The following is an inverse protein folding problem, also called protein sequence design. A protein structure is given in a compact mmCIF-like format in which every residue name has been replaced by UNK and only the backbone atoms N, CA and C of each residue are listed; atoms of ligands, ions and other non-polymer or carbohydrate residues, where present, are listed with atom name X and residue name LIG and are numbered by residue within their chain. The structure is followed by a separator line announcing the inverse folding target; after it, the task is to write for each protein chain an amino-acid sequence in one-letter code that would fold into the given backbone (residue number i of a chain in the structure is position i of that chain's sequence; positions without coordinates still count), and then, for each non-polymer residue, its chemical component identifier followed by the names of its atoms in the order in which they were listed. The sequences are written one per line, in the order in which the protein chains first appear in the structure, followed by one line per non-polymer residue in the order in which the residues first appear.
data_IF_860965708825
#
_entry.id   IF_860965708825
#
_cell.length_a   1.000
_cell.length_b   1.000
_cell.length_c   1.000
_cell.angle_alpha   90.00
_cell.angle_beta   90.00
_cell.angle_gamma   90.00
#
_symmetry.space_group_name_H-M   'P 1'
#
loop_
_entity.id
_entity.type
_entity.pdbx_description
1 polymer ?
#
# COMPACT_ATOMS: atom_id res chain seq x y z
N UNK A 1 0.68 -46.60 13.58
CA UNK A 1 -0.75 -45.65 14.25
C UNK A 1 -0.30 -44.55 14.73
N UNK A 2 0.30 -44.18 15.24
CA UNK A 2 0.93 -42.71 15.49
C UNK A 2 0.95 -41.72 14.42
N UNK A 3 1.77 -42.15 13.22
CA UNK A 3 1.92 -40.96 12.18
C UNK A 3 1.07 -41.17 11.40
N UNK A 4 -0.27 -41.69 11.19
CA UNK A 4 -1.35 -41.73 10.18
C UNK A 4 -2.31 -40.80 11.16
N UNK A 5 -2.58 -40.76 12.75
CA UNK A 5 -3.09 -39.91 12.89
C UNK A 5 -2.60 -38.43 12.82
N UNK A 6 -1.18 -38.34 13.06
CA UNK A 6 -0.59 -37.01 12.75
C UNK A 6 -1.12 -36.61 11.56
N UNK A 7 -1.29 -37.05 10.22
CA UNK A 7 -1.19 -36.93 8.81
C UNK A 7 -2.70 -36.84 8.81
N UNK A 8 -3.56 -37.46 9.20
CA UNK A 8 -5.21 -37.07 9.20
C UNK A 8 -5.19 -35.48 9.90
N UNK A 9 -4.84 -35.07 11.30
CA UNK A 9 -4.60 -34.20 11.93
C UNK A 9 -4.08 -33.05 10.81
N UNK A 10 -2.72 -33.28 10.50
CA UNK A 10 -2.25 -32.08 9.36
C UNK A 10 -3.65 -31.89 7.94
N UNK A 11 -3.95 -32.80 8.07
CA UNK A 11 -4.83 -32.83 6.64
C UNK A 11 -6.31 -31.92 7.08
N UNK A 12 -6.98 -32.44 8.29
CA UNK A 12 -7.67 -31.39 9.01
C UNK A 12 -7.36 -30.36 9.01
N UNK A 13 -6.26 -29.75 9.55
CA UNK A 13 -5.67 -27.94 9.62
C UNK A 13 -5.72 -27.57 8.69
N UNK A 14 -5.23 -27.81 7.49
CA UNK A 14 -4.69 -27.53 5.78
C UNK A 14 -6.13 -27.30 5.38
N UNK A 15 -7.23 -28.27 5.60
CA UNK A 15 -8.60 -28.60 5.03
C UNK A 15 -9.07 -26.69 5.43
N UNK A 16 -9.19 -26.66 7.19
CA UNK A 16 -9.85 -25.56 7.56
C UNK A 16 -9.10 -23.92 7.52
N UNK A 17 -7.72 -24.19 6.82
CA UNK A 17 -7.19 -23.21 6.45
C UNK A 17 -7.51 -22.71 5.14
N UNK A 18 -7.89 -23.59 3.82
CA UNK A 18 -8.67 -23.59 3.06
C UNK A 18 -10.08 -22.52 2.65
N UNK A 19 -10.52 -22.34 4.06
CA UNK A 19 -12.01 -22.39 3.73
C UNK A 19 -11.82 -20.62 3.88
N UNK A 20 -11.27 -20.14 4.98
CA UNK A 20 -10.86 -18.24 4.79
C UNK A 20 -10.03 -17.95 3.11
N UNK A 21 -9.29 -18.65 2.38
CA UNK A 21 -8.37 -18.71 0.98
C UNK A 21 -10.02 -18.40 0.45
N UNK A 22 -11.04 -19.56 -0.05
CA UNK A 22 -12.01 -19.71 -0.46
C UNK A 22 -12.93 -18.47 -0.58
N UNK A 23 -13.43 -18.04 1.04
CA UNK A 23 -14.00 -16.43 0.92
C UNK A 23 -13.27 -15.56 0.88
N UNK A 24 -11.91 -15.16 0.94
CA UNK A 24 -11.22 -14.07 0.14
C UNK A 24 -11.45 -14.02 -0.98
N UNK A 25 -11.30 -15.46 -2.01
CA UNK A 25 -11.15 -15.61 -3.61
C UNK A 25 -12.83 -14.93 -3.98
N UNK A 26 -13.59 -15.61 -3.03
CA UNK A 26 -15.15 -14.84 -3.81
C UNK A 26 -15.07 -13.36 -3.11
N UNK A 27 -14.79 -12.72 -2.28
CA UNK A 27 -14.48 -11.66 -1.87
C UNK A 27 -14.01 -10.33 -3.03
N UNK A 28 -13.11 -11.43 -3.61
CA UNK A 28 -12.69 -10.66 -4.71
C UNK A 28 -12.85 -10.67 -6.04
N UNK A 29 -13.42 -11.84 -6.28
CA UNK A 29 -14.17 -12.06 -7.55
C UNK A 29 -15.46 -11.23 -7.58
N UNK A 30 -16.41 -10.74 -6.47
CA UNK A 30 -17.41 -9.96 -6.58
C UNK A 30 -16.92 -8.44 -6.22
N UNK A 31 -15.73 -8.06 -6.69
CA UNK A 31 -15.32 -6.70 -6.23
C UNK A 31 -15.65 -6.12 -4.83
N UNK A 32 -15.80 -6.83 -4.00
CA UNK A 32 -16.01 -6.29 -2.60
C UNK A 32 -14.90 -5.52 -1.98
N UNK A 33 -14.00 -6.84 -1.97
CA UNK A 33 -12.17 -5.75 -1.70
C UNK A 33 -11.62 -5.66 -3.09
N UNK A 34 -11.91 -4.35 -3.14
CA UNK A 34 -11.12 -3.64 -4.11
C UNK A 34 -10.18 -2.23 -3.98
N UNK A 35 -9.00 -2.16 -4.50
CA UNK A 35 -7.84 -1.13 -4.26
C UNK A 35 -9.05 0.70 -4.40
N UNK A 36 -9.83 0.71 -5.10
CA UNK A 36 -10.90 1.59 -5.45
C UNK A 36 -12.01 1.71 -3.95
N UNK A 37 -11.76 3.07 -3.37
CA UNK A 37 -12.73 2.67 -2.01
C UNK A 37 -14.28 3.06 -2.86
N UNK A 38 -15.33 2.95 -2.86
CA UNK A 38 -16.36 2.93 -2.96
C UNK A 38 -16.78 4.59 -2.78
N UNK A 39 -17.18 5.33 -4.37
CA UNK A 39 -17.34 7.04 -3.85
C UNK A 39 -18.58 7.00 -3.78
N UNK A 40 -19.34 5.90 -3.66
CA UNK A 40 -20.97 6.04 -3.43
C UNK A 40 -21.26 6.28 -2.65
N UNK A 41 -22.12 7.24 -1.85
CA UNK A 41 -23.12 7.44 -0.64
C UNK A 41 -24.61 7.16 -1.00
N UNK A 42 -24.25 5.85 -2.07
CA UNK A 42 -25.52 4.95 -1.90
C UNK A 42 -25.46 3.69 -1.31
N UNK A 43 -26.67 3.52 -0.55
CA UNK A 43 -26.82 2.46 0.63
C UNK A 43 -26.11 1.56 -0.21
N UNK A 44 -25.05 0.64 0.19
CA UNK A 44 -25.28 -0.87 0.41
C UNK A 44 -25.52 -1.51 1.20
N UNK A 45 -26.33 -2.56 1.36
CA UNK A 45 -27.38 -3.30 2.29
C UNK A 45 -26.25 -3.93 3.57
N UNK A 46 -26.53 -3.48 4.29
CA UNK A 46 -25.58 -3.70 5.56
C UNK A 46 -24.23 -4.44 5.94
N UNK A 47 -23.09 -2.95 6.04
CA UNK A 47 -21.92 -3.34 6.35
C UNK A 47 -21.58 -4.89 7.07
N UNK A 48 -20.80 -5.96 6.28
CA UNK A 48 -20.46 -7.41 7.24
C UNK A 48 -19.71 -6.62 8.12
N UNK A 49 -19.92 -6.45 9.08
CA UNK A 49 -19.22 -5.90 10.00
C UNK A 49 -17.60 -6.87 10.11
N UNK A 50 -17.82 -7.80 8.97
CA UNK A 50 -15.93 -8.06 9.08
C UNK A 50 -15.62 -7.58 7.87
N UNK A 51 -16.10 -7.11 7.37
CA UNK A 51 -15.05 -6.02 5.94
C UNK A 51 -14.60 -4.67 6.78
N UNK A 52 -15.81 -4.42 7.70
CA UNK A 52 -15.14 -3.38 8.40
C UNK A 52 -14.08 -3.53 9.15
N UNK A 53 -14.04 -4.95 9.80
CA UNK A 53 -12.99 -5.34 10.85
C UNK A 53 -11.99 -5.43 10.55
N UNK A 54 -11.91 -5.79 8.98
CA UNK A 54 -10.92 -6.02 8.34
C UNK A 54 -10.11 -4.81 7.55
N UNK A 55 -10.66 -4.08 7.10
CA UNK A 55 -10.03 -2.82 6.58
C UNK A 55 -9.69 -2.32 8.17
N UNK A 56 -10.17 -2.48 9.05
CA UNK A 56 -9.54 -1.83 10.46
C UNK A 56 -8.38 -2.47 10.67
N UNK A 57 -8.09 -3.59 10.60
CA UNK A 57 -6.96 -4.40 10.57
C UNK A 57 -5.76 -3.94 9.53
N UNK A 58 -6.15 -3.67 8.46
CA UNK A 58 -5.34 -3.19 7.36
C UNK A 58 -5.01 -2.18 7.24
N UNK A 59 -6.22 -0.94 7.46
CA UNK A 59 -5.67 0.67 7.75
C UNK A 59 -4.87 1.11 9.51
N UNK A 60 -4.05 0.65 9.48
CA UNK A 60 -3.20 0.90 10.61
C UNK A 60 -3.28 2.17 10.58
N UNK A 61 -2.99 2.97 11.83
CA UNK A 61 -2.48 4.37 12.12
C UNK A 61 -1.37 4.84 11.42
N UNK A 62 -0.28 3.33 11.63
CA UNK A 62 1.16 3.96 11.39
C UNK A 62 1.10 4.17 9.63
N UNK A 63 0.42 3.93 8.64
CA UNK A 63 0.33 3.89 7.36
C UNK A 63 0.26 5.31 7.42
N UNK A 64 -1.20 5.94 7.88
CA UNK A 64 -1.22 7.26 7.86
C UNK A 64 -0.38 8.28 8.16
N UNK A 65 1.01 7.82 9.48
CA UNK A 65 1.66 8.46 9.68
C UNK A 65 2.80 8.12 8.91
N UNK A 66 3.36 7.18 8.32
CA UNK A 66 4.14 6.92 7.24
C UNK A 66 3.71 8.06 5.58
N UNK A 67 2.47 8.12 5.08
CA UNK A 67 2.55 8.11 4.42
C UNK A 67 2.74 10.14 4.58
N UNK A 68 2.25 11.13 6.11
CA UNK A 68 2.72 12.52 6.18
C UNK A 68 4.20 12.04 6.76
N UNK A 69 4.90 11.49 6.74
CA UNK A 69 6.51 11.62 7.19
C UNK A 69 6.83 11.42 5.46
N UNK A 70 6.56 10.72 4.96
CA UNK A 70 6.79 10.25 3.14
C UNK A 70 6.31 12.05 2.35
N UNK A 71 5.55 12.31 2.25
CA UNK A 71 4.87 14.15 2.19
C UNK A 71 5.77 14.58 2.56
N UNK A 72 6.31 15.09 4.23
CA UNK A 72 7.10 16.27 4.30
C UNK A 72 8.51 15.96 3.90
N UNK A 73 8.90 14.71 4.14
CA UNK A 73 10.61 14.44 3.05
C UNK A 73 10.28 15.05 1.01
N UNK A 74 9.17 14.38 0.92
CA UNK A 74 8.95 15.00 -0.70
C UNK A 74 8.92 16.42 -0.70
N UNK A 75 8.45 17.16 0.13
CA UNK A 75 7.99 18.31 0.04
C UNK A 75 9.30 19.42 0.28
N UNK A 76 9.99 18.98 1.38
CA UNK A 76 11.05 19.43 1.78
C UNK A 76 12.21 19.30 0.37
N UNK A 77 12.74 18.34 -0.15
CA UNK A 77 13.85 18.01 -1.37
C UNK A 77 12.97 18.90 -2.46
N UNK A 78 11.73 19.10 -2.65
CA UNK A 78 10.92 19.55 -3.71
C UNK A 78 11.43 21.34 -3.52
N UNK A 79 11.24 21.63 -2.25
CA UNK A 79 11.47 23.42 -2.08
C UNK A 79 13.05 23.23 -2.09
N UNK A 80 13.85 22.62 -1.71
CA UNK A 80 15.69 22.22 -1.52
C UNK A 80 15.86 22.69 -2.90
N UNK A 81 15.23 21.50 -4.30
CA UNK A 81 15.29 21.85 -5.47
C UNK A 81 15.25 22.68 -6.36
N UNK A 82 13.87 23.85 -5.95
CA UNK A 82 13.29 24.58 -6.65
C UNK A 82 15.18 25.94 -6.23
N UNK A 83 15.69 25.99 -5.12
CA UNK A 83 17.22 26.72 -4.93
C UNK A 83 18.10 26.28 -6.15
N UNK A 84 17.79 26.79 -7.12
CA UNK A 84 18.67 27.27 -8.29
C UNK A 84 19.85 28.21 -7.57
N UNK A 85 21.15 27.45 -7.95
CA UNK A 85 22.80 28.15 -7.85
C UNK A 85 22.24 29.51 -7.68
N UNK A 86 22.43 29.70 -6.81
CA UNK A 86 22.49 31.62 -7.32
C UNK A 86 24.24 32.18 -7.47
N UNK A 87 24.98 30.94 -7.76
CA UNK A 87 26.35 31.02 -8.50
C UNK A 87 26.19 31.53 -9.98
N UNK A 88 26.00 32.19 -10.11
CA UNK A 88 25.89 32.98 -12.03
C UNK A 88 27.61 32.21 -12.32
N UNK A 89 27.35 30.88 -12.78
CA UNK A 89 28.42 30.90 -13.55
C UNK A 89 29.10 31.80 -14.82
N UNK A 90 30.02 32.46 -13.92
CA UNK A 90 30.86 33.59 -14.85
C UNK A 90 31.05 32.84 -15.89
N UNK A 91 30.36 33.21 -17.49
CA UNK A 91 31.17 33.19 -18.86
C UNK A 91 32.34 32.57 -18.70
N UNK A 92 32.25 31.24 -19.32
CA UNK A 92 33.72 30.86 -19.54
C UNK A 92 34.85 31.51 -20.15
N UNK A 93 35.32 32.69 -19.77
CA UNK A 93 36.12 32.87 -20.78
C UNK A 93 37.15 32.07 -21.57
N UNK A 94 36.74 32.28 -23.06
CA UNK A 94 37.61 31.42 -23.77
C UNK A 94 38.36 32.48 -24.41
N UNK A 95 39.78 32.51 -24.48
CA UNK A 95 40.43 33.33 -25.29
C UNK A 95 40.19 33.89 -26.95
N UNK A 96 40.06 34.81 -27.32
CA UNK A 96 39.28 34.81 -28.54
C UNK A 96 40.42 34.09 -29.76
N UNK A 97 39.79 33.14 -30.40
CA UNK A 97 40.25 31.85 -31.20
C UNK A 97 41.55 32.56 -31.79
N UNK A 98 42.09 33.87 -31.90
CA UNK A 98 43.25 34.07 -32.94
C UNK A 98 44.32 35.02 -32.04
N UNK A 99 44.91 33.85 -30.99
CA UNK A 99 46.10 35.05 -30.49
C UNK A 99 47.40 33.64 -30.76
#
# INVERSE_FOLDING_TARGET
MKKKIISVFLLLVFSTQVIPIAQIGRMLYQNLLTEELPHSTTSAPASNSFIEELHKAYCHDEQVANVRLYTLIITHHLHESEKISTQYVAEVQTPPPNC
#
